data_IF_452695399167
#
_entry.id   IF_452695399167
#
_cell.length_a   1.000
_cell.length_b   1.000
_cell.length_c   1.000
_cell.angle_alpha   90.00
_cell.angle_beta   90.00
_cell.angle_gamma   90.00
#
_symmetry.space_group_name_H-M   'P 1'
#
loop_
_entity.id
_entity.type
_entity.pdbx_description
1 polymer ?
#
# COMPACT_ATOMS: atom_id res chain seq x y z
N UNK A 1 -18.59 2.46 -22.22
CA UNK A 1 -18.02 2.45 -21.42
C UNK A 1 -17.38 1.01 -21.10
N UNK A 2 -15.86 1.16 -22.23
CA UNK A 2 -15.03 0.14 -21.72
C UNK A 2 -13.67 0.04 -21.06
N UNK A 3 -14.00 0.55 -19.81
CA UNK A 3 -13.31 0.53 -19.04
C UNK A 3 -12.42 -0.52 -18.39
N UNK A 4 -11.12 -0.55 -18.79
CA UNK A 4 -10.16 -1.33 -17.74
C UNK A 4 -9.73 -0.91 -16.78
N UNK A 5 -10.28 -1.76 -15.84
CA UNK A 5 -9.93 -2.03 -14.01
C UNK A 5 -8.78 -2.31 -13.70
N UNK A 6 -7.92 -1.34 -13.33
CA UNK A 6 -6.79 -1.73 -12.90
C UNK A 6 -6.70 -1.70 -11.47
N UNK A 7 -6.60 -3.03 -10.58
CA UNK A 7 -6.56 -2.70 -9.04
C UNK A 7 -4.98 -2.96 -8.70
N UNK A 8 -4.38 -1.65 -8.46
CA UNK A 8 -3.67 -2.04 -7.68
C UNK A 8 -3.42 -2.47 -6.11
N UNK A 9 -3.14 -3.52 -5.59
CA UNK A 9 -2.86 -4.02 -4.48
C UNK A 9 -1.87 -3.66 -3.27
N UNK A 10 -1.66 -2.68 -3.30
CA UNK A 10 -0.36 -2.06 -1.70
C UNK A 10 -1.49 -2.31 -0.65
N UNK A 11 -1.27 -2.52 0.13
CA UNK A 11 -1.37 -2.20 1.76
C UNK A 11 -2.23 -1.02 2.26
N UNK A 12 -2.51 -0.27 0.93
CA UNK A 12 -2.56 1.03 1.14
C UNK A 12 -3.93 1.10 -0.54
N UNK A 13 -4.96 0.23 -0.15
CA UNK A 13 -6.18 -0.07 -1.64
C UNK A 13 -5.93 1.75 -2.32
N UNK A 14 -5.39 1.52 -3.47
CA UNK A 14 -5.82 2.57 -4.62
C UNK A 14 -6.97 2.09 -5.67
N UNK A 15 -8.17 2.85 -5.26
CA UNK A 15 -9.14 2.67 -5.77
C UNK A 15 -8.85 3.37 -7.37
N UNK A 16 -8.75 2.95 -8.58
CA UNK A 16 -8.85 3.89 -9.86
C UNK A 16 -10.29 3.38 -10.58
N UNK A 17 -11.49 3.24 -9.63
CA UNK A 17 -12.51 3.64 -10.52
C UNK A 17 -13.55 3.84 -8.82
N UNK A 18 -14.80 4.63 -9.42
CA UNK A 18 -15.83 4.89 -7.81
C UNK A 18 -17.01 3.97 -7.99
N UNK A 19 -17.34 3.19 -7.23
CA UNK A 19 -17.91 3.17 -6.38
C UNK A 19 -19.49 2.68 -6.42
N UNK A 20 -19.62 2.50 -7.62
CA UNK A 20 -21.24 1.81 -7.85
C UNK A 20 -21.32 0.79 -9.17
N UNK A 21 -20.72 0.75 -10.22
CA UNK A 21 -20.31 -0.02 -11.32
C UNK A 21 -19.80 -1.66 -10.83
N UNK A 22 -18.46 -1.11 -10.04
CA UNK A 22 -17.52 -2.16 -9.87
C UNK A 22 -18.61 -3.24 -8.78
N UNK A 23 -19.33 -3.19 -8.08
CA UNK A 23 -20.52 -3.92 -6.98
C UNK A 23 -21.27 -4.74 -7.89
N UNK A 24 -21.39 -3.99 -9.36
CA UNK A 24 -22.20 -4.57 -9.94
C UNK A 24 -21.59 -5.72 -11.39
N UNK A 25 -20.24 -5.23 -11.50
CA UNK A 25 -19.50 -6.22 -12.47
C UNK A 25 -18.61 -6.93 -11.89
N UNK A 26 -18.12 -7.00 -10.47
CA UNK A 26 -17.10 -7.89 -9.85
C UNK A 26 -17.18 -9.12 -10.42
N UNK A 27 -18.63 -10.11 -10.44
CA UNK A 27 -18.59 -11.56 -10.58
C UNK A 27 -17.87 -11.49 -11.65
N UNK A 28 -18.00 -10.70 -12.56
CA UNK A 28 -17.69 -11.03 -14.29
C UNK A 28 -16.12 -10.32 -14.82
N UNK A 29 -15.68 -9.89 -13.91
CA UNK A 29 -14.18 -9.04 -13.43
C UNK A 29 -13.11 -10.79 -14.00
N UNK A 30 -12.27 -10.60 -14.53
CA UNK A 30 -11.29 -11.30 -14.86
C UNK A 30 -9.99 -10.84 -14.61
N UNK A 31 -8.92 -11.13 -13.82
CA UNK A 31 -7.83 -10.79 -13.88
C UNK A 31 -6.67 -11.31 -15.20
N UNK A 32 -6.49 -10.19 -15.75
CA UNK A 32 -5.74 -10.84 -17.27
C UNK A 32 -4.07 -10.46 -17.32
N UNK A 33 -3.60 -10.23 -15.62
CA UNK A 33 -2.23 -9.75 -15.89
C UNK A 33 -1.42 -10.57 -16.08
N UNK A 34 -1.34 -11.85 -16.03
CA UNK A 34 -0.62 -12.43 -17.15
C UNK A 34 -0.67 -12.75 -18.47
N UNK A 35 -1.34 -12.23 -18.90
CA UNK A 35 -1.15 -11.66 -20.18
C UNK A 35 -0.76 -10.59 -20.84
N UNK A 36 -0.85 -9.44 -19.85
CA UNK A 36 -0.08 -8.40 -19.98
C UNK A 36 1.21 -7.82 -19.52
N UNK A 37 1.71 -8.69 -18.39
CA UNK A 37 2.36 -8.51 -17.52
C UNK A 37 3.57 -9.18 -17.44
N UNK A 38 5.25 -9.24 -17.14
CA UNK A 38 5.84 -10.32 -17.00
C UNK A 38 5.97 -10.93 -15.61
N UNK A 39 5.40 -12.00 -15.35
CA UNK A 39 5.60 -12.51 -14.50
C UNK A 39 6.59 -12.46 -13.54
N UNK A 40 7.86 -12.45 -13.98
CA UNK A 40 9.02 -11.82 -12.74
C UNK A 40 9.40 -10.39 -12.38
N UNK A 41 8.25 -10.00 -12.35
CA UNK A 41 8.22 -8.33 -12.32
C UNK A 41 7.81 -8.50 -10.30
N UNK A 42 8.37 -8.33 -9.51
CA UNK A 42 8.48 -7.88 -8.13
C UNK A 42 6.94 -7.37 -7.59
N UNK A 43 6.79 -6.49 -8.59
CA UNK A 43 5.28 -6.34 -8.13
C UNK A 43 4.04 -6.67 -9.50
N UNK A 44 4.35 -8.11 -9.48
CA UNK A 44 3.62 -8.74 -10.50
C UNK A 44 2.19 -9.31 -9.24
N UNK A 45 2.24 -9.82 -7.92
CA UNK A 45 2.20 -10.66 -7.41
C UNK A 45 1.12 -9.15 -6.33
N UNK A 46 1.65 -7.94 -6.58
CA UNK A 46 0.82 -6.77 -5.61
C UNK A 46 0.10 -6.28 -6.65
N UNK A 47 -0.47 -6.74 -7.62
CA UNK A 47 -1.53 -6.05 -8.47
C UNK A 47 -2.40 -7.15 -9.30
N UNK A 48 -3.52 -6.57 -10.24
CA UNK A 48 -4.16 -7.20 -10.86
C UNK A 48 -4.56 -6.42 -12.19
N UNK A 49 -5.19 -6.81 -13.12
CA UNK A 49 -5.17 -6.05 -14.33
C UNK A 49 -6.77 -6.63 -14.53
N UNK A 50 -8.10 -5.81 -14.03
CA UNK A 50 -9.17 -6.95 -14.62
C UNK A 50 -10.07 -5.99 -16.05
N UNK A 51 -10.47 -6.67 -16.19
CA UNK A 51 -11.63 -6.57 -17.50
C UNK A 51 -12.67 -7.36 -17.45
N UNK A 52 -13.90 -6.86 -17.73
CA UNK A 52 -15.29 -7.89 -18.08
C UNK A 52 -14.91 -9.21 -18.71
N UNK A 53 -15.42 -10.08 -18.60
CA UNK A 53 -15.37 -11.06 -19.32
C UNK A 53 -15.59 -11.18 -20.72
N UNK A 54 -17.01 -10.04 -21.06
CA UNK A 54 -17.94 -10.33 -22.13
C UNK A 54 -16.67 -9.38 -23.08
N UNK A 55 -16.04 -8.37 -22.42
CA UNK A 55 -15.01 -7.44 -23.65
C UNK A 55 -13.66 -8.59 -23.45
N UNK A 56 -12.88 -9.50 -22.90
CA UNK A 56 -11.99 -10.09 -22.85
C UNK A 56 -12.34 -11.52 -24.07
N UNK A 57 -13.64 -11.50 -24.00
CA UNK A 57 -13.87 -12.60 -25.31
C UNK A 57 -13.52 -12.09 -26.91
N UNK A 58 -13.89 -10.40 -26.78
CA UNK A 58 -14.03 -10.05 -27.94
C UNK A 58 -12.21 -9.89 -27.81
N UNK A 59 -11.61 -9.37 -27.63
CA UNK A 59 -10.16 -8.79 -27.98
C UNK A 59 -8.47 -9.81 -27.68
N UNK A 60 -9.21 -11.05 -26.28
CA UNK A 60 -8.26 -12.22 -26.31
C UNK A 60 -7.22 -12.30 -27.69
N UNK A 61 -7.93 -12.37 -28.96
CA UNK A 61 -7.58 -13.49 -30.28
C UNK A 61 -7.06 -11.90 -31.39
N UNK A 62 -6.55 -10.66 -30.80
CA UNK A 62 -6.22 -9.80 -31.20
C UNK A 62 -4.64 -9.78 -30.69
N UNK A 63 -3.97 -10.09 -31.36
CA UNK A 63 -2.37 -10.48 -31.03
C UNK A 63 -2.00 -9.22 -31.38
N UNK A 64 -2.22 -8.03 -32.22
CA UNK A 64 -1.94 -6.59 -32.35
C UNK A 64 -2.19 -5.56 -31.16
N UNK A 65 -3.77 -5.99 -30.41
CA UNK A 65 -4.00 -5.35 -29.22
C UNK A 65 -3.55 -5.68 -28.30
N UNK A 66 -3.05 -6.87 -28.54
CA UNK A 66 -2.54 -7.66 -26.77
C UNK A 66 -1.38 -7.38 -27.04
N UNK A 67 -0.22 -7.20 -27.80
CA UNK A 67 1.10 -6.82 -28.18
C UNK A 67 1.16 -5.20 -27.47
N UNK A 68 0.36 -4.69 -27.89
CA UNK A 68 0.73 -3.00 -27.80
C UNK A 68 -0.11 -2.98 -26.22
N UNK A 69 -1.17 -3.54 -26.06
CA UNK A 69 -1.19 -3.55 -24.27
C UNK A 69 -0.49 -4.10 -23.86
N UNK A 70 0.38 -5.33 -23.88
CA UNK A 70 2.26 -5.53 -23.18
C UNK A 70 2.98 -4.38 -23.42
N UNK A 71 3.35 -3.90 -24.33
CA UNK A 71 4.33 -3.10 -24.00
C UNK A 71 3.65 -1.40 -23.74
N UNK A 72 2.20 -0.74 -23.03
CA UNK A 72 1.66 -0.03 -22.38
C UNK A 72 2.27 -0.44 -20.81
N UNK A 73 1.99 -2.38 -20.47
CA UNK A 73 1.83 -2.08 -19.17
C UNK A 73 3.29 -2.80 -18.30
N UNK A 74 4.43 -2.86 -19.72
CA UNK A 74 5.50 -3.13 -19.25
C UNK A 74 6.32 -1.70 -19.20
N UNK A 75 5.89 -0.37 -19.31
CA UNK A 75 6.22 0.79 -19.39
C UNK A 75 5.72 1.18 -17.95
N UNK A 76 4.05 0.90 -17.76
CA UNK A 76 3.54 1.31 -16.68
C UNK A 76 4.58 0.58 -15.62
N UNK A 77 4.66 -0.63 -15.28
CA UNK A 77 4.96 -1.41 -13.88
C UNK A 77 6.82 -0.93 -13.93
N UNK A 78 7.44 -0.61 -14.61
CA UNK A 78 8.49 0.24 -14.53
C UNK A 78 8.32 1.65 -13.79
N UNK A 79 7.38 2.43 -13.86
CA UNK A 79 6.83 3.81 -13.00
C UNK A 79 6.36 3.16 -12.15
N UNK A 80 5.37 2.20 -12.01
CA UNK A 80 4.70 1.83 -10.82
C UNK A 80 6.16 1.58 -9.86
N UNK A 81 7.01 0.56 -10.10
CA UNK A 81 7.90 0.11 -9.34
C UNK A 81 8.63 1.32 -8.85
N UNK A 82 9.08 2.31 -9.85
CA UNK A 82 9.71 3.74 -8.92
C UNK A 82 8.78 4.19 -8.09
N UNK A 83 7.92 3.95 -8.33
CA UNK A 83 6.96 5.17 -7.66
C UNK A 83 6.53 4.52 -6.11
N UNK A 84 6.55 3.18 -6.00
CA UNK A 84 6.53 1.78 -4.91
C UNK A 84 7.77 2.12 -3.96
N UNK A 85 8.94 2.57 -4.86
CA UNK A 85 10.18 2.94 -4.19
C UNK A 85 10.67 4.06 -3.59
N UNK A 86 9.95 5.10 -4.23
CA UNK A 86 9.75 6.60 -3.94
C UNK A 86 8.66 6.42 -2.42
N UNK A 87 7.77 5.61 -2.27
CA UNK A 87 7.11 5.89 -1.25
C UNK A 87 7.68 5.13 0.10
N UNK A 88 8.44 3.98 -0.46
CA UNK A 88 9.25 2.96 0.83
C UNK A 88 10.57 3.93 1.35
N UNK A 89 10.82 4.50 0.69
CA UNK A 89 12.47 5.30 1.08
C UNK A 89 11.79 6.15 1.64
N UNK A 90 10.75 7.25 1.36
CA UNK A 90 10.54 8.43 2.08
C UNK A 90 9.24 7.97 3.33
N UNK A 91 8.80 6.72 3.38
CA UNK A 91 7.94 6.36 4.40
C UNK A 91 8.69 6.95 5.92
N UNK A 92 7.78 7.38 6.49
CA UNK A 92 8.21 7.89 7.67
C UNK A 92 8.42 6.48 8.86
N UNK A 93 9.99 6.39 9.44
CA UNK A 93 10.14 5.36 10.41
C UNK A 93 10.20 6.00 11.67
N UNK A 94 9.37 4.96 12.48
CA UNK A 94 9.55 5.20 14.20
C UNK A 94 10.75 5.86 13.97
N UNK A 95 12.16 5.41 14.14
CA UNK A 95 13.24 6.39 14.29
C UNK A 95 12.67 7.65 13.87
N UNK A 96 12.73 8.11 12.50
CA UNK A 96 12.32 9.53 12.49
C UNK A 96 11.91 10.13 13.00
N UNK A 97 10.55 9.61 13.79
CA UNK A 97 9.38 10.03 14.76
C UNK A 97 10.04 10.61 16.16
N UNK A 98 10.90 9.83 16.39
CA UNK A 98 12.09 9.70 17.87
C UNK A 98 12.92 10.72 17.71
N UNK A 99 13.78 10.61 16.63
CA UNK A 99 14.64 12.13 16.23
C UNK A 99 14.13 13.64 15.90
N UNK A 100 12.89 13.33 15.81
CA UNK A 100 11.80 14.71 15.61
C UNK A 100 11.26 15.29 16.60
N UNK A 101 11.03 14.12 17.85
CA UNK A 101 10.96 14.21 18.88
C UNK A 101 12.09 14.61 19.93
N UNK A 102 13.10 14.41 19.90
CA UNK A 102 14.69 14.67 20.58
C UNK A 102 14.98 16.04 19.84
N UNK A 103 14.95 16.26 18.56
CA UNK A 103 15.30 17.73 18.43
C UNK A 103 14.08 18.92 19.01
N UNK A 104 12.73 18.67 19.17
CA UNK A 104 11.58 18.81 19.43
C UNK A 104 11.52 19.06 20.78
N UNK A 105 12.28 18.97 21.93
CA UNK A 105 11.65 18.65 23.04
C UNK A 105 10.59 18.94 24.08
N UNK A 106 10.73 20.61 23.87
CA UNK A 106 9.13 20.79 24.23
C UNK A 106 7.95 19.74 24.19
N UNK A 107 7.97 19.51 22.62
CA UNK A 107 6.87 18.94 22.18
C UNK A 107 6.80 16.91 22.95
N UNK A 108 8.42 16.71 22.43
CA UNK A 108 8.82 15.29 23.41
C UNK A 108 7.93 15.29 24.99
N UNK A 109 8.32 16.49 25.60
CA UNK A 109 8.17 16.49 26.89
C UNK A 109 6.57 16.34 27.14
N UNK A 110 6.01 16.82 26.21
CA UNK A 110 4.25 17.23 26.15
C UNK A 110 3.89 15.88 26.05
N UNK A 111 4.51 15.21 25.00
CA UNK A 111 4.02 13.42 24.24
C UNK A 111 4.32 12.86 25.99
N UNK A 112 5.37 12.89 26.29
CA UNK A 112 5.82 11.91 27.27
C UNK A 112 4.70 12.17 29.03
N UNK A 113 4.16 13.27 29.22
CA UNK A 113 3.44 13.72 29.91
C UNK A 113 2.48 13.19 29.68
N UNK A 114 1.74 13.32 28.70
CA UNK A 114 -0.27 12.20 28.16
C UNK A 114 0.16 11.47 28.44
N UNK A 115 1.44 10.49 27.75
CA UNK A 115 1.86 8.57 28.28
C UNK A 115 2.09 8.36 29.40
N UNK A 116 2.28 9.08 30.38
CA UNK A 116 2.83 8.98 31.89
C UNK A 116 1.60 9.35 32.50
N UNK A 117 0.67 9.50 31.99
CA UNK A 117 -1.01 9.49 32.55
C UNK A 117 -1.83 8.65 32.00
N UNK A 118 -1.62 8.05 30.40
CA UNK A 118 -2.94 7.60 29.72
C UNK A 118 -2.54 6.01 30.58
N UNK A 119 -1.05 5.89 30.35
CA UNK A 119 -0.80 4.02 30.31
C UNK A 119 -0.02 4.27 32.47
N UNK A 120 -0.91 4.53 33.39
CA UNK A 120 -0.56 4.10 34.08
C UNK A 120 -1.23 3.21 34.46
N UNK A 121 -2.91 2.91 34.24
CA UNK A 121 -3.41 1.49 34.11
C UNK A 121 -3.20 0.21 33.88
N UNK A 122 -2.17 0.59 32.93
CA UNK A 122 -1.95 -0.31 31.74
C UNK A 122 -0.46 -0.64 32.52
N UNK A 123 0.45 0.14 32.85
CA UNK A 123 1.81 0.10 33.35
C UNK A 123 1.35 -1.06 34.63
N UNK A 124 0.82 -0.79 35.39
CA UNK A 124 0.08 -1.08 36.62
C UNK A 124 -0.65 -2.82 36.48
N UNK A 125 -1.68 -3.01 35.58
CA UNK A 125 -1.65 -4.55 35.62
C UNK A 125 -1.72 -5.24 34.07
N UNK A 126 -0.79 -4.55 33.25
CA UNK A 126 -0.67 -5.29 31.80
C UNK A 126 0.64 -5.12 31.64
N UNK A 127 1.74 -4.37 32.49
CA UNK A 127 3.18 -4.46 31.77
C UNK A 127 3.73 -4.88 30.94
N UNK A 128 3.42 -6.21 30.70
CA UNK A 128 3.95 -7.19 29.68
C UNK A 128 3.55 -7.03 28.30
N UNK A 129 2.59 -5.79 28.28
CA UNK A 129 1.96 -5.31 26.65
C UNK A 129 2.93 -3.76 26.67
N UNK A 130 3.42 -3.34 27.79
CA UNK A 130 4.33 -1.86 27.54
C UNK A 130 5.88 -2.52 27.19
N UNK A 131 5.68 -3.73 27.92
CA UNK A 131 7.32 -4.57 27.35
C UNK A 131 7.60 -4.67 26.17
N UNK A 132 6.37 -4.92 25.35
CA UNK A 132 6.41 -5.15 24.50
C UNK A 132 6.88 -4.12 23.31
N UNK A 133 6.81 -3.28 23.64
CA UNK A 133 6.88 -1.85 22.82
C UNK A 133 7.93 -1.31 22.41
N UNK A 134 8.71 -1.83 21.50
CA UNK A 134 10.38 -1.49 21.76
C UNK A 134 10.25 0.03 20.75
N UNK A 135 9.50 0.84 20.51
CA UNK A 135 9.53 2.27 19.95
C UNK A 135 9.60 2.85 21.71
N UNK A 136 8.44 2.34 22.16
CA UNK A 136 8.24 3.06 23.25
C UNK A 136 9.43 3.15 24.40
N UNK A 137 9.86 2.49 24.73
CA UNK A 137 11.17 2.26 25.09
C UNK A 137 12.25 2.66 24.48
N UNK A 138 12.85 3.00 23.69
CA UNK A 138 13.31 3.85 23.63
C UNK A 138 12.93 5.31 23.10
N UNK A 139 11.93 5.87 23.31
CA UNK A 139 11.12 7.19 23.57
C UNK A 139 11.28 7.62 24.84
N UNK A 140 11.05 6.67 25.93
CA UNK A 140 11.88 6.98 27.10
C UNK A 140 13.32 6.93 28.18
N UNK A 141 14.15 6.32 26.80
CA UNK A 141 15.47 6.75 27.01
C UNK A 141 15.76 8.05 26.68
N UNK A 142 14.99 8.88 25.95
CA UNK A 142 15.38 9.92 24.96
C UNK A 142 14.42 11.06 26.56
N UNK A 143 13.97 10.80 26.68
CA UNK A 143 12.96 12.13 27.63
C UNK A 143 12.45 11.04 29.49
#
# INVERSE_FOLDING_TARGET
NNDILIIVSDENKVFLDNDKHYNEIKDDLIDIKKELVNTKSKLFDKISINIENKNWTIIKDDKALINDLREYFEKFMIILEKKANERLENMVKEEDVLNYLKEHQDLGKKIKNILDYELQHIKEHRPDIINSWECYKKFLEIF
#
